data_IF_685308043432
#
_entry.id   IF_685308043432
#
_cell.length_a   1.000
_cell.length_b   1.000
_cell.length_c   1.000
_cell.angle_alpha   90.00
_cell.angle_beta   90.00
_cell.angle_gamma   90.00
#
_symmetry.space_group_name_H-M   'P 1'
#
loop_
_entity.id
_entity.type
_entity.pdbx_description
1 polymer ?
#
# COMPACT_ATOMS: atom_id res chain seq x y z
N UNK A 1 11.24 13.39 19.95
CA UNK A 1 10.40 13.17 19.08
C UNK A 1 10.73 11.15 18.55
N UNK A 2 9.58 10.79 18.06
CA UNK A 2 9.79 9.49 17.71
C UNK A 2 10.45 9.31 16.44
N UNK A 3 11.23 8.00 16.58
CA UNK A 3 11.68 8.24 15.03
C UNK A 3 10.93 7.48 13.75
N UNK A 4 10.99 8.09 13.15
CA UNK A 4 10.02 8.15 11.16
C UNK A 4 10.63 7.39 10.63
N UNK A 5 9.95 6.32 10.60
CA UNK A 5 10.62 5.21 9.52
C UNK A 5 9.57 5.44 7.99
N UNK A 6 10.11 5.23 7.04
CA UNK A 6 9.51 5.05 5.41
C UNK A 6 10.12 4.36 4.73
N UNK A 7 9.15 3.48 4.19
CA UNK A 7 9.62 2.36 3.44
C UNK A 7 9.19 2.53 1.83
N UNK A 8 9.92 2.34 0.90
CA UNK A 8 9.54 1.99 -0.46
C UNK A 8 9.29 0.68 -1.09
N UNK A 9 7.92 0.16 -0.95
CA UNK A 9 7.92 -1.56 -1.59
C UNK A 9 7.99 -1.25 -3.08
N UNK A 10 9.28 -1.50 -3.26
CA UNK A 10 9.64 -1.96 -4.61
C UNK A 10 9.01 -3.38 -5.03
N UNK A 11 9.06 -4.72 -3.83
CA UNK A 11 8.76 -5.61 -4.39
C UNK A 11 6.98 -5.81 -4.67
N UNK A 12 6.49 -5.02 -4.01
CA UNK A 12 5.13 -4.95 -4.30
C UNK A 12 4.91 -4.89 -5.71
N UNK A 13 5.80 -3.21 -5.78
CA UNK A 13 5.56 -2.82 -7.90
C UNK A 13 5.55 -3.49 -8.29
N UNK A 14 6.43 -4.94 -8.48
CA UNK A 14 6.62 -5.64 -9.60
C UNK A 14 5.71 -6.21 -9.60
N UNK A 15 4.50 -6.44 -9.44
CA UNK A 15 3.23 -6.93 -9.50
C UNK A 15 2.05 -6.42 -10.48
N UNK A 16 2.48 -5.13 -10.99
CA UNK A 16 1.98 -4.64 -11.91
C UNK A 16 3.35 -3.59 -12.92
N UNK A 17 4.46 -3.39 -11.91
CA UNK A 17 5.40 -2.81 -13.13
C UNK A 17 6.44 -3.96 -13.22
N UNK A 18 6.72 -4.04 -14.83
CA UNK A 18 7.57 -5.20 -15.38
C UNK A 18 8.57 -4.33 -16.15
N UNK A 19 9.10 -3.12 -15.80
CA UNK A 19 10.12 -2.61 -16.56
C UNK A 19 11.20 -2.00 -15.54
N UNK A 20 12.60 -2.46 -15.65
CA UNK A 20 13.24 -1.78 -15.07
C UNK A 20 13.52 -0.01 -14.79
N UNK A 21 13.84 0.58 -15.94
CA UNK A 21 13.74 2.08 -16.23
C UNK A 21 12.55 2.78 -15.43
N UNK A 22 11.52 2.02 -15.40
CA UNK A 22 10.15 2.55 -14.73
C UNK A 22 10.33 2.36 -13.53
N UNK A 23 10.32 0.87 -12.80
CA UNK A 23 10.94 0.17 -11.79
C UNK A 23 11.69 1.47 -10.59
N UNK A 24 12.99 1.55 -11.13
CA UNK A 24 13.73 2.34 -10.47
C UNK A 24 13.44 4.06 -10.46
N UNK A 25 13.19 4.62 -11.84
CA UNK A 25 12.76 6.13 -11.93
C UNK A 25 11.35 5.90 -10.22
N UNK A 26 10.46 5.21 -10.52
CA UNK A 26 9.75 5.24 -9.44
C UNK A 26 10.14 5.13 -8.41
N UNK A 27 11.09 4.26 -7.87
CA UNK A 27 11.44 4.52 -6.71
C UNK A 27 12.23 5.80 -5.83
N UNK A 28 13.03 6.70 -7.00
CA UNK A 28 13.88 7.53 -6.58
C UNK A 28 12.85 8.90 -6.84
N UNK A 29 11.55 8.92 -7.62
CA UNK A 29 10.66 9.90 -7.74
C UNK A 29 9.95 9.85 -6.61
N UNK A 30 9.75 8.48 -5.72
CA UNK A 30 9.03 8.55 -4.57
C UNK A 30 9.93 8.95 -3.58
N UNK A 31 11.06 8.40 -3.21
CA UNK A 31 12.06 9.35 -2.21
C UNK A 31 12.15 11.10 -2.35
N UNK A 32 12.15 11.30 -3.80
CA UNK A 32 12.19 12.99 -3.78
C UNK A 32 10.61 13.52 -3.49
N UNK A 33 9.83 12.97 -3.53
CA UNK A 33 8.66 13.79 -3.10
C UNK A 33 8.06 13.80 -1.82
N UNK A 34 8.90 12.53 -0.90
CA UNK A 34 8.72 12.48 0.69
C UNK A 34 9.82 14.04 1.11
N UNK A 35 11.40 14.26 0.32
CA UNK A 35 11.94 14.93 0.79
C UNK A 35 11.59 16.64 0.54
N UNK A 36 10.80 16.77 -0.79
CA UNK A 36 9.54 17.79 -1.44
C UNK A 36 8.84 17.92 -0.19
N UNK A 37 8.69 16.76 0.42
CA UNK A 37 6.85 17.11 1.55
C UNK A 37 7.70 17.37 3.05
N UNK A 38 9.25 17.52 2.95
CA UNK A 38 9.25 18.07 4.08
C UNK A 38 9.86 16.98 5.20
N UNK A 39 10.09 15.64 4.69
CA UNK A 39 10.77 14.68 5.23
C UNK A 39 12.26 15.10 5.55
N UNK A 40 12.50 14.93 6.61
CA UNK A 40 14.14 15.23 7.45
C UNK A 40 15.06 14.19 7.51
N UNK A 41 16.03 14.19 6.53
CA UNK A 41 16.65 12.84 6.46
C UNK A 41 17.55 12.87 8.23
N UNK A 42 17.86 13.98 8.96
CA UNK A 42 18.73 13.40 9.56
C UNK A 42 17.54 13.15 10.88
N UNK A 43 16.06 12.79 10.94
CA UNK A 43 15.53 12.79 11.85
C UNK A 43 14.16 11.31 11.13
N UNK A 44 14.65 11.19 10.36
CA UNK A 44 13.86 9.91 9.45
C UNK A 44 15.34 8.99 8.74
N UNK A 45 14.52 7.61 8.73
CA UNK A 45 15.07 6.57 8.30
C UNK A 45 14.15 6.22 6.77
N UNK A 46 14.74 6.18 5.71
CA UNK A 46 13.91 5.94 4.21
C UNK A 46 14.80 4.95 3.81
N UNK A 47 14.26 3.43 3.59
CA UNK A 47 14.89 2.78 2.85
C UNK A 47 14.11 1.92 1.67
N UNK A 48 14.51 1.14 0.72
CA UNK A 48 14.26 0.75 -0.29
C UNK A 48 13.81 -0.76 0.72
N UNK A 49 12.07 -1.58 0.16
CA UNK A 49 12.26 -2.72 0.50
C UNK A 49 13.09 -3.77 0.70
N UNK A 50 13.78 -4.09 -0.82
CA UNK A 50 14.55 -4.57 -1.33
C UNK A 50 15.95 -4.46 -0.31
N UNK A 51 16.03 -3.87 0.19
CA UNK A 51 17.50 -3.42 0.91
C UNK A 51 17.45 -4.01 2.38
N UNK A 52 16.22 -4.73 2.51
CA UNK A 52 16.06 -5.86 3.83
C UNK A 52 15.49 -7.37 3.13
N UNK A 53 16.50 -7.89 2.76
CA UNK A 53 16.48 -8.95 2.35
C UNK A 53 15.68 -10.24 2.58
N UNK A 54 15.54 -10.19 4.63
CA UNK A 54 14.88 -10.77 5.00
C UNK A 54 13.15 -10.65 4.96
N UNK A 55 12.42 -9.92 4.61
CA UNK A 55 12.05 -9.70 3.47
C UNK A 55 11.35 -11.09 3.21
N UNK A 56 12.00 -11.23 1.96
CA UNK A 56 11.51 -12.05 1.36
C UNK A 56 11.70 -13.66 1.59
N UNK A 57 12.81 -13.98 2.74
CA UNK A 57 13.00 -14.62 3.25
C UNK A 57 11.98 -15.18 4.14
N UNK A 58 11.15 -13.97 5.15
CA UNK A 58 10.04 -14.37 6.00
C UNK A 58 9.13 -14.49 4.90
N UNK A 59 9.13 -13.70 4.05
CA UNK A 59 7.73 -14.15 2.67
C UNK A 59 7.75 -15.92 2.44
N UNK A 60 9.04 -16.44 2.09
CA UNK A 60 8.94 -17.60 2.21
C UNK A 60 8.36 -18.59 3.31
N UNK A 61 8.60 -18.56 4.30
CA UNK A 61 8.52 -19.24 5.79
C UNK A 61 6.72 -19.24 5.82
N UNK A 62 6.45 -17.68 5.92
CA UNK A 62 5.01 -17.64 5.96
C UNK A 62 4.21 -18.10 4.83
N UNK A 63 4.61 -18.30 3.51
CA UNK A 63 3.77 -19.51 2.58
C UNK A 63 3.60 -20.27 3.29
N UNK A 64 3.96 -21.39 3.73
CA UNK A 64 3.87 -22.44 4.47
C UNK A 64 2.78 -22.68 5.30
N UNK A 65 2.33 -21.26 5.75
CA UNK A 65 1.01 -21.74 6.64
C UNK A 65 0.37 -20.72 6.07
N UNK A 66 -0.09 -20.13 5.03
CA UNK A 66 -0.78 -19.55 3.90
C UNK A 66 -1.66 -20.99 2.93
N UNK A 67 -2.96 -20.92 3.27
CA UNK A 67 -2.95 -22.12 2.84
C UNK A 67 -3.81 -21.54 0.98
N UNK A 68 -3.68 -21.85 0.15
CA UNK A 68 -4.31 -21.63 -1.12
C UNK A 68 -5.77 -21.10 -1.35
N UNK A 69 -6.54 -22.06 -0.72
CA UNK A 69 -8.10 -21.14 -0.25
C UNK A 69 -8.06 -20.23 0.12
N UNK A 70 -7.60 -19.49 1.11
CA UNK A 70 -7.34 -18.43 2.05
C UNK A 70 -6.74 -17.02 0.98
N UNK A 71 -5.82 -17.50 0.07
CA UNK A 71 -5.31 -16.68 -1.24
C UNK A 71 -6.32 -16.45 -2.02
N UNK A 72 -7.49 -17.48 -2.64
CA UNK A 72 -8.07 -17.78 -3.64
C UNK A 72 -9.03 -17.12 -3.13
N UNK A 73 -9.59 -16.74 -2.17
CA UNK A 73 -10.96 -15.69 -1.28
C UNK A 73 -10.64 -14.24 -1.07
N UNK A 74 -8.87 -13.77 -1.28
CA UNK A 74 -8.35 -12.47 -1.23
C UNK A 74 -9.17 -11.84 -2.37
N UNK A 75 -10.04 -10.29 -1.72
CA UNK A 75 -10.82 -10.08 -2.53
C UNK A 75 -10.05 -8.99 -3.60
N UNK A 76 -9.01 -8.18 -2.92
CA UNK A 76 -7.76 -8.01 -4.03
C UNK A 76 -7.06 -8.73 -5.52
N UNK A 77 -6.88 -9.62 -4.79
CA UNK A 77 -6.86 -10.49 -6.37
C UNK A 77 -7.71 -11.08 -6.91
N UNK A 78 -9.31 -11.54 -6.88
CA UNK A 78 -10.11 -11.23 -8.10
C UNK A 78 -10.37 -10.20 -8.60
N UNK A 79 -10.57 -8.94 -7.47
CA UNK A 79 -10.68 -7.11 -8.27
C UNK A 79 -9.53 -6.98 -9.43
N UNK A 80 -8.39 -7.59 -9.64
CA UNK A 80 -7.11 -7.16 -9.80
C UNK A 80 -7.31 -8.35 -11.19
N UNK A 81 -7.65 -9.81 -11.19
CA UNK A 81 -8.09 -10.31 -12.61
C UNK A 81 -9.61 -9.93 -12.77
N UNK A 82 -10.37 -9.26 -12.54
CA UNK A 82 -11.37 -9.43 -13.25
C UNK A 82 -11.09 -8.01 -14.12
N UNK A 83 -10.51 -7.13 -13.65
CA UNK A 83 -9.55 -6.22 -14.22
C UNK A 83 -8.70 -6.41 -15.51
N UNK A 84 -8.37 -7.56 -15.51
CA UNK A 84 -7.98 -8.11 -17.18
C UNK A 84 -6.38 -8.04 -16.28
N UNK A 85 -5.74 -8.40 -15.29
CA UNK A 85 -4.35 -8.58 -15.12
C UNK A 85 -4.08 -9.92 -15.18
N UNK A 86 -3.29 -10.07 -15.73
CA UNK A 86 -2.55 -11.35 -15.90
C UNK A 86 -2.35 -12.50 -14.50
N UNK A 87 -3.05 -13.45 -14.38
CA UNK A 87 -2.78 -13.74 -12.95
C UNK A 87 -1.56 -14.84 -13.34
N UNK A 88 -0.58 -14.09 -12.09
CA UNK A 88 0.96 -14.50 -12.09
C UNK A 88 1.19 -14.83 -10.73
N UNK A 89 2.23 -15.80 -9.83
CA UNK A 89 2.41 -16.28 -8.47
C UNK A 89 2.66 -14.71 -8.08
N UNK A 90 3.64 -14.03 -7.86
CA UNK A 90 3.25 -12.69 -7.33
C UNK A 90 1.79 -11.79 -7.16
N UNK A 91 1.38 -11.93 -7.69
CA UNK A 91 -0.16 -11.04 -7.91
C UNK A 91 -1.05 -11.88 -6.50
N UNK A 92 -1.09 -13.31 -6.70
CA UNK A 92 -1.53 -14.30 -5.85
C UNK A 92 -0.92 -14.41 -4.29
N UNK A 93 0.38 -14.29 -4.28
CA UNK A 93 0.96 -14.07 -3.43
C UNK A 93 1.41 -13.08 -2.35
N UNK A 94 1.10 -11.82 -3.09
CA UNK A 94 1.80 -10.42 -2.25
C UNK A 94 0.91 -10.41 -0.87
N UNK A 95 -0.36 -10.59 -0.74
CA UNK A 95 -0.59 -10.72 0.64
C UNK A 95 0.34 -11.66 1.75
N UNK A 96 1.07 -12.29 1.47
CA UNK A 96 1.43 -12.82 1.82
C UNK A 96 3.07 -11.86 2.47
N UNK A 97 3.83 -11.33 1.18
CA UNK A 97 4.31 -10.30 0.95
C UNK A 97 4.17 -9.11 2.01
N UNK A 98 2.38 -8.81 2.12
CA UNK A 98 2.79 -7.56 2.91
C UNK A 98 2.67 -8.40 4.36
N UNK A 99 1.80 -9.27 4.85
CA UNK A 99 2.03 -10.36 6.04
C UNK A 99 3.79 -9.87 6.48
N UNK A 100 4.61 -10.18 5.70
CA UNK A 100 6.25 -10.48 5.78
C UNK A 100 6.57 -8.86 6.72
N UNK A 101 5.97 -7.73 5.85
CA UNK A 101 6.46 -6.68 5.83
C UNK A 101 5.96 -6.37 7.48
N UNK A 102 4.84 -6.72 7.74
CA UNK A 102 4.03 -6.16 9.07
C UNK A 102 4.79 -7.10 10.20
N UNK A 103 4.81 -8.54 10.23
CA UNK A 103 5.32 -9.54 11.12
C UNK A 103 7.07 -8.86 10.99
N UNK A 104 7.76 -8.73 10.52
CA UNK A 104 9.33 -8.51 10.57
C UNK A 104 9.51 -7.73 11.55
N UNK A 105 8.80 -6.34 11.29
CA UNK A 105 9.14 -5.26 12.45
C UNK A 105 8.47 -5.67 13.74
N UNK A 106 7.67 -6.64 14.17
CA UNK A 106 7.02 -6.98 15.71
C UNK A 106 5.74 -5.58 15.41
N UNK A 107 5.30 -5.07 14.78
CA UNK A 107 4.35 -4.11 14.56
C UNK A 107 2.91 -4.60 15.49
N UNK A 108 2.54 -3.92 16.72
CA UNK A 108 1.35 -4.41 17.20
C UNK A 108 0.17 -3.58 16.61
N UNK A 109 0.35 -2.30 16.48
CA UNK A 109 -0.82 -1.48 16.00
C UNK A 109 -0.74 -2.01 14.04
N UNK A 110 -1.24 -1.66 13.42
CA UNK A 110 -0.95 -1.37 11.94
C UNK A 110 -2.29 -0.48 11.75
N UNK A 111 -2.18 0.82 11.29
CA UNK A 111 -3.12 1.92 10.95
C UNK A 111 -3.28 1.82 9.22
N UNK A 112 -4.65 1.01 9.15
CA UNK A 112 -4.85 0.62 7.65
C UNK A 112 -6.40 1.22 7.05
N UNK A 113 -6.52 1.96 6.18
CA UNK A 113 -7.67 2.06 5.39
C UNK A 113 -8.73 0.83 5.53
N UNK A 114 -10.08 0.75 5.29
CA UNK A 114 -10.90 -0.08 5.09
C UNK A 114 -10.95 -1.05 3.85
N UNK A 115 -10.12 -0.76 3.11
CA UNK A 115 -9.65 -1.65 2.06
C UNK A 115 -8.90 -2.55 1.82
N UNK A 116 -7.93 -2.35 3.09
CA UNK A 116 -6.87 -3.24 3.90
C UNK A 116 -7.30 -4.10 4.78
N UNK A 117 -7.95 -4.22 5.49
CA UNK A 117 -8.74 -4.77 6.30
C UNK A 117 -8.52 -6.03 6.20
N UNK A 118 -8.98 -7.07 5.17
CA UNK A 118 -9.15 -8.46 4.76
C UNK A 118 -7.36 -8.37 4.32
N UNK A 119 -6.33 -7.75 4.14
CA UNK A 119 -5.08 -8.15 4.53
C UNK A 119 -4.39 -8.26 5.77
N UNK A 120 -4.70 -7.64 6.44
CA UNK A 120 -4.14 -7.73 8.11
C UNK A 120 -4.82 -8.79 8.98
N UNK A 121 -6.42 -9.16 8.28
CA UNK A 121 -6.40 -10.35 8.72
C UNK A 121 -6.07 -11.73 8.28
N UNK A 122 -5.67 -11.63 7.02
CA UNK A 122 -4.72 -12.76 6.68
C UNK A 122 -3.38 -12.61 7.00
N UNK A 123 -2.69 -11.53 7.70
CA UNK A 123 -1.42 -11.36 8.58
C UNK A 123 -1.74 -12.22 9.53
N UNK A 124 -2.65 -12.06 10.26
CA UNK A 124 -3.04 -12.32 11.61
C UNK A 124 -3.38 -13.82 11.83
N UNK A 125 -4.01 -14.35 11.02
CA UNK A 125 -4.07 -15.57 10.64
C UNK A 125 -2.61 -16.54 10.45
N UNK A 126 -1.79 -16.21 9.96
CA UNK A 126 -0.60 -16.55 9.38
C UNK A 126 0.19 -16.41 10.66
N UNK A 127 -0.02 -15.33 11.25
CA UNK A 127 0.91 -15.12 12.41
C UNK A 127 0.61 -16.57 14.14
N UNK A 128 -0.75 -16.08 14.21
CA UNK A 128 -1.19 -17.09 14.88
C UNK A 128 -1.01 -18.67 14.86
N UNK A 129 -1.69 -19.09 13.41
CA UNK A 129 -0.91 -20.82 12.67
C UNK A 129 0.52 -20.83 12.75
N UNK A 130 1.61 -19.52 12.61
CA UNK A 130 3.12 -19.70 12.86
C UNK A 130 3.37 -19.81 14.28
N UNK A 131 2.62 -19.27 15.25
CA UNK A 131 2.93 -19.22 16.35
C UNK A 131 2.40 -20.37 17.14
N UNK A 132 1.26 -21.49 16.62
CA UNK A 132 0.98 -22.60 17.01
C UNK A 132 1.71 -23.59 16.84
N UNK A 133 2.37 -23.39 15.74
CA UNK A 133 3.56 -24.70 15.24
C UNK A 133 5.25 -24.63 15.87
N UNK A 134 5.68 -23.53 15.78
CA UNK A 134 6.69 -23.20 16.13
C UNK A 134 6.94 -22.19 17.67
N UNK A 135 5.94 -22.02 18.27
CA UNK A 135 6.10 -21.75 19.80
C UNK A 135 5.15 -20.01 19.80
N UNK A 136 4.60 -20.32 21.06
CA UNK A 136 3.70 -18.70 21.19
C UNK A 136 4.80 -17.57 21.13
N UNK A 137 4.19 -16.51 20.77
CA UNK A 137 4.89 -15.34 20.86
C UNK A 137 6.15 -15.11 20.02
N UNK A 138 6.50 -15.75 19.08
CA UNK A 138 7.34 -15.83 18.14
C UNK A 138 7.12 -14.34 16.85
N UNK A 139 5.94 -14.54 16.54
CA UNK A 139 5.63 -13.43 16.17
C UNK A 139 4.48 -12.97 16.70
N UNK A 140 4.57 -11.42 16.30
CA UNK A 140 3.40 -10.24 17.43
C UNK A 140 2.07 -10.74 16.34
N UNK A 141 1.25 -11.04 17.06
CA UNK A 141 0.10 -10.82 16.35
C UNK A 141 -0.88 -9.31 16.00
N UNK A 142 -0.70 -8.75 15.37
CA UNK A 142 -0.64 -6.90 15.11
C UNK A 142 -2.71 -6.74 15.34
N UNK A 143 -2.78 -6.03 15.49
CA UNK A 143 -4.16 -4.69 15.78
C UNK A 143 -4.55 -4.21 14.71
N UNK A 144 -5.55 -4.37 13.71
CA UNK A 144 -5.78 -3.22 12.87
C UNK A 144 -6.29 -1.86 13.59
N UNK A 145 -5.52 -0.30 13.36
CA UNK A 145 -6.28 0.64 13.78
C UNK A 145 -6.73 1.49 12.54
N UNK A 146 -8.02 0.95 12.12
CA UNK A 146 -9.09 1.52 11.32
C UNK A 146 -9.74 3.08 11.93
N UNK A 147 -9.20 3.98 10.72
CA UNK A 147 -9.67 5.24 11.14
C UNK A 147 -11.19 5.39 10.18
N UNK A 148 -12.22 5.22 10.78
CA UNK A 148 -13.68 5.33 9.96
C UNK A 148 -13.98 6.27 9.46
N UNK A 149 -13.13 7.70 10.12
CA UNK A 149 -13.24 8.71 9.15
C UNK A 149 -12.19 9.39 8.54
N UNK A 150 -11.61 8.56 7.55
CA UNK A 150 -10.73 8.85 6.81
C UNK A 150 -11.77 9.08 5.31
N UNK A 151 -11.93 9.40 4.97
CA UNK A 151 -13.03 10.29 3.63
C UNK A 151 -12.16 9.80 2.42
N UNK A 152 -12.57 9.31 1.59
CA UNK A 152 -12.23 8.73 0.67
C UNK A 152 -12.23 10.13 -0.38
N UNK A 153 -10.71 10.36 -0.41
CA UNK A 153 -10.57 11.76 -1.07
C UNK A 153 -11.04 11.58 -2.35
N UNK A 154 -11.45 12.88 -3.10
CA UNK A 154 -12.42 12.89 -4.31
C UNK A 154 -11.45 13.17 -5.51
N UNK A 155 -11.53 12.49 -6.34
CA UNK A 155 -11.21 12.93 -7.96
C UNK A 155 -11.13 14.02 -8.76
N UNK A 156 -11.03 14.57 -9.59
CA UNK A 156 -11.61 15.64 -10.20
C UNK A 156 -12.89 15.34 -10.88
N UNK A 157 -13.12 13.94 -10.93
CA UNK A 157 -14.48 13.68 -11.49
C UNK A 157 -15.77 13.64 -10.36
N UNK A 158 -15.32 13.80 -9.03
CA UNK A 158 -16.04 13.59 -7.67
C UNK A 158 -16.02 12.33 -7.18
N UNK A 159 -15.44 11.18 -7.73
CA UNK A 159 -15.53 9.63 -7.37
C UNK A 159 -14.32 9.36 -6.38
N UNK A 160 -13.88 8.60 -5.89
CA UNK A 160 -12.83 8.33 -5.28
C UNK A 160 -11.66 7.93 -6.34
N UNK A 161 -10.44 8.56 -5.83
CA UNK A 161 -9.21 9.05 -6.52
C UNK A 161 -8.53 7.96 -6.09
N UNK A 162 -8.29 7.75 -7.86
CA UNK A 162 -7.58 6.60 -7.94
C UNK A 162 -6.52 6.38 -9.01
N UNK A 163 -5.36 6.24 -9.25
CA UNK A 163 -4.64 6.09 -10.88
C UNK A 163 -5.08 5.44 -11.70
N UNK A 164 -6.11 4.32 -11.39
CA UNK A 164 -6.68 3.30 -11.88
C UNK A 164 -8.14 4.32 -13.03
N UNK A 165 -8.13 5.31 -12.52
CA UNK A 165 -9.23 6.20 -13.00
C UNK A 165 -9.13 7.37 -13.66
N UNK A 166 -7.92 8.04 -13.86
CA UNK A 166 -7.11 8.75 -14.36
C UNK A 166 -7.79 9.92 -14.00
N UNK A 167 -8.41 9.63 -12.48
CA UNK A 167 -8.92 11.32 -11.95
C UNK A 167 -7.97 11.87 -10.51
N UNK A 168 -6.75 11.70 -10.83
CA UNK A 168 -5.81 12.10 -9.72
C UNK A 168 -5.43 13.69 -10.01
N UNK A 169 -5.17 14.58 -9.09
CA UNK A 169 -4.31 15.32 -9.06
C UNK A 169 -3.00 15.13 -8.78
N UNK A 170 -1.87 15.45 -9.60
CA UNK A 170 -0.84 15.42 -8.43
C UNK A 170 0.05 16.60 -8.53
N UNK A 171 0.87 15.92 -6.80
CA UNK A 171 1.12 16.95 -6.22
C UNK A 171 2.40 17.57 -6.61
N UNK A 172 3.32 16.85 -7.63
CA UNK A 172 4.41 16.89 -8.23
C UNK A 172 3.88 16.91 -9.97
N UNK A 173 4.96 18.04 -10.54
CA UNK A 173 4.91 17.66 -11.51
C UNK A 173 4.66 19.08 -12.62
N UNK A 174 4.54 19.15 -14.27
CA UNK A 174 4.12 20.33 -14.93
C UNK A 174 3.24 21.30 -14.06
N UNK A 175 3.47 22.39 -13.82
CA UNK A 175 2.85 23.75 -13.68
C UNK A 175 1.32 23.65 -14.44
N UNK A 176 1.36 23.36 -16.07
CA UNK A 176 0.53 23.22 -16.61
C UNK A 176 -0.28 22.27 -16.74
N UNK A 177 -0.20 21.15 -16.33
CA UNK A 177 -1.30 20.29 -15.93
C UNK A 177 -1.57 19.67 -14.53
N UNK A 178 -0.66 20.21 -13.84
CA UNK A 178 -1.79 20.56 -12.24
C UNK A 178 -2.67 21.15 -12.44
N UNK A 179 -2.73 23.01 -13.38
CA UNK A 179 -3.62 23.88 -13.48
C UNK A 179 -4.60 23.20 -14.25
N UNK A 180 -4.52 22.53 -14.67
CA UNK A 180 -5.94 21.49 -15.99
C UNK A 180 -6.52 20.88 -14.99
N UNK A 181 -5.60 19.41 -14.01
CA UNK A 181 -6.38 19.37 -13.92
C UNK A 181 -7.46 19.95 -12.59
N UNK A 182 -6.96 20.72 -11.85
CA UNK A 182 -7.52 21.16 -11.01
C UNK A 182 -8.63 22.19 -11.40
N UNK A 183 -8.42 22.85 -12.63
CA UNK A 183 -9.67 23.52 -13.58
C UNK A 183 -10.69 22.56 -14.10
N UNK A 184 -10.50 21.22 -14.18
CA UNK A 184 -11.18 20.11 -14.50
C UNK A 184 -12.11 19.33 -13.06
N UNK A 185 -11.78 19.83 -11.84
CA UNK A 185 -12.57 19.53 -10.86
C UNK A 185 -14.38 19.62 -11.22
N UNK A 186 -14.64 18.51 -11.05
CA UNK A 186 -16.32 18.80 -10.88
C UNK A 186 -16.66 19.50 -10.21
N UNK A 187 -17.70 20.79 -10.24
CA UNK A 187 -17.99 21.42 -9.01
C UNK A 187 -19.42 21.82 -9.13
N UNK A 188 -20.36 21.96 -8.29
CA UNK A 188 -21.62 22.12 -8.48
C UNK A 188 -22.37 23.07 -8.98
N UNK A 189 -23.56 23.01 -9.47
CA UNK A 189 -24.32 23.97 -10.03
C UNK A 189 -24.31 25.28 -9.29
N UNK A 190 -24.32 25.55 -8.01
CA UNK A 190 -24.35 26.21 -7.04
C UNK A 190 -23.82 27.74 -7.51
N UNK A 191 -24.94 28.97 -6.89
CA UNK A 191 -24.31 30.04 -7.50
C UNK A 191 -22.85 30.34 -6.29
N UNK A 192 -22.28 31.38 -6.67
CA UNK A 192 -21.16 31.94 -5.54
C UNK A 192 -22.01 32.45 -4.05
N UNK A 193 -23.31 32.96 -4.47
CA UNK A 193 -23.68 33.20 -3.02
C UNK A 193 -24.80 32.29 -2.39
N UNK A 194 -24.87 31.20 -2.92
CA UNK A 194 -25.77 29.91 -2.22
C UNK A 194 -24.55 29.05 -1.20
N UNK A 195 -25.17 29.04 0.01
CA UNK A 195 -24.23 28.29 1.41
C UNK A 195 -24.42 26.75 -0.04
N UNK A 196 -22.98 26.21 0.77
CA UNK A 196 -21.94 25.28 0.24
C UNK A 196 -22.03 24.14 1.36
#
# INVERSE_FOLDING_TARGET
ASDVYKRQVNYHALTTIQNKAELEKNTINAALDFLALGMDPEKSTFWVQSDVTQVTELTWLLSNMAGVGLMERSTSYKDKIDKGLSPHMGLFSYPILMAADILLYGSEIVPVGKDQKQHLEITRDIAIRFNNIYGKGLLVVPSPDINENTMLVPGIDGQKMSKSYANTIPIFGEEKLIKKSVMSITTDSAGIDEPK
#
